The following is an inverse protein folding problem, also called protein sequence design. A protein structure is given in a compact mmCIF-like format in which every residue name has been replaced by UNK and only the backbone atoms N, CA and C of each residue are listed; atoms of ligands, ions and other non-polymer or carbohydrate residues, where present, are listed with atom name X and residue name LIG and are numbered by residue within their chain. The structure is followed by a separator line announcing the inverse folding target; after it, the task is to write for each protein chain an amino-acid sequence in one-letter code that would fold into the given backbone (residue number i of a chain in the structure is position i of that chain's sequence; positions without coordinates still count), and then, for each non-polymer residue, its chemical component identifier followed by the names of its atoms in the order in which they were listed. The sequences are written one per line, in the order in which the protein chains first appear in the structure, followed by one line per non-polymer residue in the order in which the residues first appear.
data_IF_310908851743
#
_entry.id   IF_310908851743
#
_cell.length_a   1.000
_cell.length_b   1.000
_cell.length_c   1.000
_cell.angle_alpha   90.00
_cell.angle_beta   90.00
_cell.angle_gamma   90.00
#
_symmetry.space_group_name_H-M   'P 1'
#
loop_
_entity.id
_entity.type
_entity.pdbx_description
1 polymer ?
#
# COMPACT_ATOMS: atom_id res chain seq x y z
N UNK A 1 -14.57 -13.88 10.95
CA UNK A 1 -15.13 -12.22 10.87
C UNK A 1 -15.59 -11.46 9.67
N UNK A 2 -16.49 -10.95 9.42
CA UNK A 2 -17.34 -10.23 8.15
C UNK A 2 -16.26 -8.94 7.32
N UNK A 3 -16.74 -8.46 6.31
CA UNK A 3 -16.08 -7.39 5.67
C UNK A 3 -16.73 -5.94 6.56
N UNK A 4 -16.42 -5.03 7.17
CA UNK A 4 -16.50 -4.13 7.62
C UNK A 4 -16.49 -2.87 6.80
N UNK A 5 -16.83 -2.25 7.43
CA UNK A 5 -16.77 -0.37 6.36
C UNK A 5 -15.04 -0.24 6.84
N UNK A 6 -14.15 -0.73 7.28
CA UNK A 6 -13.03 -0.44 7.25
C UNK A 6 -12.31 -1.50 6.17
N UNK A 7 -12.66 -2.19 5.63
CA UNK A 7 -12.17 -2.74 4.13
C UNK A 7 -12.22 -2.33 3.20
N UNK A 8 -13.62 -1.74 3.10
CA UNK A 8 -13.98 -0.51 1.99
C UNK A 8 -12.91 0.53 1.08
N UNK A 9 -12.18 0.77 1.98
CA UNK A 9 -11.04 1.81 1.66
C UNK A 9 -9.56 1.17 1.25
N UNK A 10 -9.50 -0.05 1.92
CA UNK A 10 -8.03 -0.98 1.93
C UNK A 10 -8.71 -1.92 0.28
N UNK A 11 -9.74 -2.70 -0.10
CA UNK A 11 -9.82 -2.75 -1.24
C UNK A 11 -9.86 -2.22 -2.21
N UNK A 12 -10.20 -0.64 -2.47
CA UNK A 12 -10.11 0.43 -3.13
C UNK A 12 -8.96 0.87 -3.47
N UNK A 13 -7.69 1.16 -1.96
CA UNK A 13 -6.51 1.09 -2.09
C UNK A 13 -5.56 0.13 -2.97
N UNK A 14 -6.10 -1.29 -2.60
CA UNK A 14 -5.54 -2.30 -3.31
C UNK A 14 -5.92 -2.54 -5.09
N UNK A 15 -7.39 -2.05 -5.19
CA UNK A 15 -7.45 -1.89 -6.67
C UNK A 15 -6.92 -0.94 -7.31
N UNK A 16 -6.56 0.76 -6.50
CA UNK A 16 -5.46 1.55 -7.11
C UNK A 16 -4.37 1.02 -7.24
N UNK A 17 -3.62 0.76 -6.51
CA UNK A 17 -2.13 0.14 -6.83
C UNK A 17 -2.25 -0.96 -8.13
N UNK A 18 -3.23 -1.84 -7.99
CA UNK A 18 -3.02 -2.75 -9.29
C UNK A 18 -3.11 -1.81 -10.52
N UNK A 19 -4.59 -1.04 -10.82
CA UNK A 19 -4.42 -0.46 -11.69
C UNK A 19 -3.06 0.64 -11.98
N UNK A 20 -2.45 1.34 -11.12
CA UNK A 20 -1.99 2.15 -11.21
C UNK A 20 -0.56 1.86 -11.73
N UNK A 21 -0.25 0.47 -10.95
CA UNK A 21 1.05 -0.18 -11.41
C UNK A 21 0.91 -0.46 -13.13
N UNK A 22 -0.15 -0.97 -13.20
CA UNK A 22 -0.44 -1.77 -14.67
C UNK A 22 -0.40 -0.71 -15.81
N UNK A 23 -0.50 0.62 -15.50
CA UNK A 23 -0.95 1.61 -16.86
C UNK A 23 0.76 1.40 -17.39
N UNK A 24 0.23 1.50 -18.97
CA UNK A 24 1.67 1.71 -19.86
C UNK A 24 2.37 2.52 -19.26
N UNK A 25 3.97 1.91 -20.37
CA UNK A 25 4.46 3.13 -19.60
C UNK A 25 4.30 4.53 -20.61
N UNK A 26 3.83 4.17 -22.08
CA UNK A 26 3.37 5.31 -22.60
C UNK A 26 2.50 6.49 -21.84
N UNK A 27 1.76 6.51 -21.02
CA UNK A 27 1.41 7.08 -20.16
C UNK A 27 1.94 8.42 -19.51
N UNK A 28 3.62 7.90 -19.50
CA UNK A 28 4.31 8.90 -18.76
C UNK A 28 5.08 9.29 -19.84
N UNK A 29 5.40 9.52 -20.90
CA UNK A 29 6.24 9.60 -21.92
C UNK A 29 6.59 11.41 -21.61
N UNK A 30 5.74 12.53 -21.17
CA UNK A 30 6.28 13.41 -20.92
C UNK A 30 7.00 13.89 -19.88
N UNK A 31 7.51 12.87 -19.22
CA UNK A 31 8.51 12.80 -17.99
C UNK A 31 9.54 12.58 -18.41
N UNK A 32 10.66 13.11 -17.96
CA UNK A 32 12.43 12.53 -18.16
C UNK A 32 12.20 11.20 -17.26
N UNK A 33 13.83 10.34 -17.61
CA UNK A 33 13.90 9.67 -17.12
C UNK A 33 14.68 9.45 -15.61
N UNK A 34 15.19 10.26 -15.57
CA UNK A 34 15.70 10.42 -14.36
C UNK A 34 15.07 10.85 -12.94
N UNK A 35 14.10 11.82 -13.65
CA UNK A 35 13.15 12.36 -12.42
C UNK A 35 12.24 11.28 -12.57
N UNK A 36 11.40 10.24 -13.42
CA UNK A 36 10.59 9.38 -13.12
C UNK A 36 11.27 8.20 -12.19
N UNK A 37 12.27 7.86 -12.29
CA UNK A 37 13.15 6.76 -11.57
C UNK A 37 13.64 6.71 -10.17
N UNK A 38 13.48 8.34 -10.02
CA UNK A 38 13.46 7.96 -8.34
C UNK A 38 12.23 8.49 -8.01
N UNK A 39 11.14 8.72 -8.74
CA UNK A 39 9.88 9.08 -8.50
C UNK A 39 8.83 8.35 -8.06
N UNK A 40 9.48 7.10 -9.40
CA UNK A 40 8.68 5.91 -8.98
C UNK A 40 8.80 4.69 -8.04
N UNK A 41 9.61 4.60 -7.40
CA UNK A 41 10.00 4.12 -6.55
C UNK A 41 9.55 4.54 -4.88
N UNK A 42 9.85 6.05 -5.10
CA UNK A 42 9.39 6.78 -4.09
C UNK A 42 7.66 6.76 -4.25
N UNK A 43 6.63 6.51 -5.08
CA UNK A 43 5.63 6.23 -5.03
C UNK A 43 4.95 5.20 -4.94
N UNK A 44 5.70 3.54 -4.98
CA UNK A 44 5.89 2.03 -4.68
C UNK A 44 6.06 2.20 -3.18
N UNK A 45 6.95 2.92 -2.78
CA UNK A 45 6.84 2.93 -1.48
C UNK A 45 6.15 3.26 -0.33
N UNK A 46 5.14 4.67 -0.76
CA UNK A 46 3.96 5.52 -0.30
C UNK A 46 2.86 4.52 -0.61
N UNK A 47 2.71 3.63 -1.63
CA UNK A 47 1.37 2.64 -2.17
C UNK A 47 1.66 1.57 -1.17
N UNK A 48 2.66 1.09 -0.45
CA UNK A 48 2.74 -0.12 -0.26
C UNK A 48 2.84 0.33 1.60
N UNK A 49 3.21 1.29 1.55
CA UNK A 49 2.96 2.11 3.31
C UNK A 49 1.15 1.86 3.60
N UNK A 50 0.99 3.00 2.83
CA UNK A 50 -0.41 3.03 2.66
C UNK A 50 -1.24 1.74 2.59
N UNK A 51 -1.21 0.70 1.96
CA UNK A 51 -1.59 -0.75 1.53
C UNK A 51 -1.59 -1.37 3.25
N UNK A 52 -0.23 -1.17 4.27
CA UNK A 52 0.20 -2.27 4.89
C UNK A 52 -1.17 -1.23 5.81
N UNK A 53 -1.18 0.30 6.53
CA UNK A 53 -1.73 0.55 7.19
C UNK A 53 -3.27 0.53 6.88
N UNK A 54 -3.37 0.53 5.47
CA UNK A 54 -5.49 0.58 5.53
C UNK A 54 -5.70 -0.75 5.96
N UNK A 55 -4.70 -2.35 5.59
CA UNK A 55 -5.26 -3.79 5.78
C UNK A 55 -5.24 -3.84 7.41
N UNK A 56 -4.39 -3.11 8.04
CA UNK A 56 -4.08 -3.42 9.59
C UNK A 56 -5.39 -2.95 10.41
N UNK A 57 -5.19 -1.51 9.88
CA UNK A 57 -7.06 -0.52 10.78
C UNK A 57 -8.35 -1.82 10.02
N UNK A 58 -8.29 -2.38 8.80
CA UNK A 58 -9.27 -2.98 8.76
C UNK A 58 -9.06 -4.61 9.46
N UNK A 59 -7.98 -5.16 9.09
CA UNK A 59 -8.66 -6.26 10.06
C UNK A 59 -8.27 -6.31 11.51
N UNK A 60 -8.56 -5.40 12.09
CA UNK A 60 -8.69 -5.10 13.44
C UNK A 60 -8.54 -3.63 14.19
N UNK A 61 -9.83 -3.57 13.79
CA UNK A 61 -10.47 -2.22 15.14
C UNK A 61 -10.46 -1.96 16.14
N UNK A 62 -9.91 -3.11 16.91
CA UNK A 62 -9.60 -3.11 18.28
C UNK A 62 -8.37 -2.00 18.51
N UNK A 63 -7.84 -1.64 19.86
CA UNK A 63 -6.81 -0.93 20.17
C UNK A 63 -5.44 -1.08 19.79
N UNK A 64 -5.21 -2.01 19.12
CA UNK A 64 -3.78 -3.05 19.02
C UNK A 64 -4.00 -3.99 17.89
N UNK A 65 -3.32 -4.02 17.01
CA UNK A 65 -3.06 -4.73 16.08
C UNK A 65 -1.83 -6.15 16.59
N UNK A 66 -2.24 -7.34 16.40
CA UNK A 66 -0.68 -8.30 17.23
C UNK A 66 0.78 -8.25 16.51
N UNK A 67 1.73 -8.57 16.74
CA UNK A 67 2.97 -9.47 16.51
C UNK A 67 2.90 -10.15 14.95
N UNK A 68 1.66 -11.43 15.69
CA UNK A 68 1.41 -12.22 14.26
C UNK A 68 0.92 -11.83 13.32
N UNK A 69 -0.47 -11.01 13.50
CA UNK A 69 -1.08 -10.40 12.42
C UNK A 69 -0.31 -9.37 11.65
N UNK A 70 0.75 -9.11 12.00
CA UNK A 70 1.54 -7.71 11.44
C UNK A 70 2.32 -8.70 10.45
N UNK A 71 2.49 -9.50 10.83
CA UNK A 71 4.15 -10.34 10.20
C UNK A 71 3.58 -10.87 9.28
N UNK A 72 2.21 -11.81 9.48
CA UNK A 72 0.70 -12.40 8.02
C UNK A 72 0.83 -10.81 7.54
N UNK A 73 0.46 -9.96 7.41
CA UNK A 73 0.23 -8.57 6.88
C UNK A 73 1.38 -8.35 5.93
N UNK A 74 2.34 -7.97 6.33
CA UNK A 74 3.91 -7.72 5.76
C UNK A 74 3.97 -9.03 4.75
N UNK A 75 3.96 -9.94 4.89
CA UNK A 75 4.25 -11.25 4.08
C UNK A 75 3.06 -10.92 2.95
N UNK A 76 2.06 -10.66 3.07
CA UNK A 76 0.66 -10.48 2.63
C UNK A 76 1.11 -9.80 1.42
N UNK A 77 1.64 -8.24 1.50
CA UNK A 77 2.15 -7.05 1.15
C UNK A 77 3.36 -7.26 0.12
N UNK A 78 4.01 -7.92 0.62
CA UNK A 78 5.56 -8.48 -0.16
C UNK A 78 5.31 -9.11 -1.40
N UNK A 79 4.56 -10.08 -1.03
CA UNK A 79 3.83 -11.01 -2.05
C UNK A 79 2.71 -10.46 -2.93
N UNK A 80 2.18 -9.52 -2.79
CA UNK A 80 1.32 -9.11 -3.61
C UNK A 80 1.84 -7.50 -4.51
N UNK A 81 3.36 -7.27 -4.02
CA UNK A 81 3.98 -6.37 -4.51
C UNK A 81 4.62 -7.43 -5.35
N UNK A 82 5.67 -8.00 -5.19
CA UNK A 82 6.14 -9.30 -6.14
C UNK A 82 5.11 -10.04 -7.14
N UNK A 83 3.79 -9.99 -6.87
CA UNK A 83 2.68 -10.68 -7.64
C UNK A 83 3.01 -9.00 -9.09
N UNK A 84 2.76 -8.20 -8.16
CA UNK A 84 2.28 -6.55 -9.52
C UNK A 84 3.69 -6.79 -10.54
N UNK A 85 4.75 -6.81 -9.46
CA UNK A 85 5.84 -6.84 -10.74
C UNK A 85 6.11 -7.48 -11.76
N UNK A 86 5.46 -9.12 -11.31
CA UNK A 86 5.45 -10.05 -12.41
C UNK A 86 4.42 -10.23 -13.39
N UNK A 87 3.27 -9.78 -13.27
CA UNK A 87 2.02 -9.00 -14.05
C UNK A 87 2.90 -7.59 -14.83
N UNK A 88 3.24 -7.13 -14.47
CA UNK A 88 3.95 -5.98 -15.58
C UNK A 88 4.97 -6.12 -16.40
N UNK A 89 5.87 -7.10 -15.96
CA UNK A 89 6.83 -7.84 -17.07
C UNK A 89 6.33 -8.84 -18.27
N UNK A 90 4.90 -9.46 -17.55
CA UNK A 90 3.78 -10.35 -18.80
C UNK A 90 2.73 -9.74 -19.29
N UNK A 91 2.61 -8.59 -19.10
CA UNK A 91 1.54 -7.41 -19.98
C UNK A 91 1.95 -7.02 -21.21
N UNK A 92 3.73 -6.65 -21.74
CA UNK A 92 4.31 -6.57 -22.15
C UNK A 92 3.78 -4.79 -23.00
N UNK A 93 3.01 -3.95 -21.81
CA UNK A 93 2.66 -2.62 -22.25
C UNK A 93 4.37 -1.58 -21.87
N UNK A 94 5.31 -2.34 -22.27
CA UNK A 94 6.73 -1.82 -22.33
C UNK A 94 7.29 -1.25 -20.31
N UNK A 95 6.49 -2.19 -19.87
CA UNK A 95 7.21 -2.23 -18.55
C UNK A 95 7.98 -3.42 -18.35
N UNK A 96 9.36 -2.85 -17.44
CA UNK A 96 9.88 -3.84 -17.38
C UNK A 96 9.69 -4.95 -15.35
N UNK A 97 9.93 -6.01 -15.08
CA UNK A 97 10.38 -6.41 -13.85
C UNK A 97 10.95 -5.45 -12.91
N UNK A 98 11.13 -4.56 -11.96
CA UNK A 98 12.30 -3.79 -11.34
C UNK A 98 12.13 -4.57 -9.81
N UNK A 99 13.74 -4.88 -9.44
CA UNK A 99 13.95 -5.16 -8.04
C UNK A 99 13.72 -3.86 -7.27
N UNK A 100 14.47 -2.70 -7.57
CA UNK A 100 14.13 -1.15 -7.20
C UNK A 100 12.78 -0.85 -6.60
N UNK A 101 11.62 -1.92 -7.49
CA UNK A 101 10.40 -1.47 -6.90
C UNK A 101 10.03 -2.46 -6.02
N UNK A 102 10.53 -4.08 -6.23
CA UNK A 102 10.14 -4.40 -4.86
C UNK A 102 10.50 -4.66 -3.83
N UNK A 103 11.77 -3.64 -3.40
CA UNK A 103 12.65 -3.23 -2.62
C UNK A 103 11.74 -2.01 -1.85
N UNK A 104 11.20 -1.22 -3.02
CA UNK A 104 10.46 0.08 -1.94
C UNK A 104 9.25 -0.46 -1.68
N UNK A 105 8.71 -1.29 -2.37
CA UNK A 105 7.34 -1.66 -1.31
C UNK A 105 7.13 -2.38 -0.49
N UNK A 106 8.70 -3.57 -0.11
CA UNK A 106 8.84 -4.04 0.94
C UNK A 106 9.08 -2.91 1.93
N UNK A 107 10.00 -1.86 1.37
CA UNK A 107 10.29 -0.39 2.62
C UNK A 107 9.26 -0.03 3.26
N UNK A 108 8.68 0.39 2.18
CA UNK A 108 6.93 0.84 2.41
C UNK A 108 6.23 0.13 3.53
N UNK A 109 5.91 -1.20 3.08
CA UNK A 109 5.43 -1.94 4.15
C UNK A 109 6.04 -2.35 5.75
N UNK A 110 7.16 -2.57 5.43
CA UNK A 110 8.31 -2.27 6.84
C UNK A 110 8.24 -0.66 8.23
N UNK A 111 8.10 -0.01 7.13
CA UNK A 111 7.61 1.33 7.77
C UNK A 111 5.83 1.15 8.63
N UNK A 112 5.15 0.65 7.55
CA UNK A 112 4.21 0.69 7.94
C UNK A 112 3.75 -0.17 9.53
N UNK A 113 4.25 -1.39 9.44
CA UNK A 113 4.64 -2.40 10.73
C UNK A 113 4.94 -1.65 12.00
N UNK A 114 6.46 -1.21 11.66
CA UNK A 114 6.99 0.19 12.52
C UNK A 114 5.89 1.78 12.95
N UNK A 115 4.97 1.98 12.39
CA UNK A 115 4.47 3.22 12.41
C UNK A 115 3.14 2.65 13.44
N UNK A 116 2.38 1.81 12.40
CA UNK A 116 0.58 1.34 12.72
C UNK A 116 0.39 1.66 14.22
N UNK A 117 1.43 0.77 15.12
CA UNK A 117 1.07 1.37 16.49
C UNK A 117 0.67 2.67 17.17
N UNK A 118 1.64 3.69 16.49
CA UNK A 118 1.72 5.01 16.56
C UNK A 118 0.33 5.10 15.95
N UNK A 119 -0.01 5.14 14.96
CA UNK A 119 -0.95 5.36 13.81
C UNK A 119 -2.28 4.79 14.61
N UNK A 120 -2.52 4.14 15.01
CA UNK A 120 -3.73 3.53 16.02
C UNK A 120 -4.19 4.50 17.16
N UNK A 121 -2.81 4.73 18.09
CA UNK A 121 -2.90 5.67 19.20
C UNK A 121 -3.62 6.89 18.68
N UNK A 122 -3.38 7.40 17.53
CA UNK A 122 -3.44 8.72 17.20
C UNK A 122 -4.87 8.74 16.62
N UNK A 123 -5.54 7.76 16.01
CA UNK A 123 -6.70 7.75 15.19
C UNK A 123 -7.42 8.21 15.62
N UNK A 124 -8.29 8.57 17.08
CA UNK A 124 -9.01 9.06 18.11
C UNK A 124 -8.80 10.46 17.56
N UNK A 125 -7.84 10.73 17.71
CA UNK A 125 -7.34 12.70 17.59
C UNK A 125 -7.76 12.56 15.75
N UNK A 126 -7.28 11.87 14.83
CA UNK A 126 -7.29 11.93 13.17
C UNK A 126 -8.62 11.88 13.24
N UNK A 127 -10.30 10.88 13.74
CA UNK A 127 -11.22 11.14 13.84
C UNK A 127 -12.02 12.37 14.05
N UNK A 128 -11.26 13.20 15.20
CA UNK A 128 -11.87 14.48 15.59
C UNK A 128 -11.86 15.58 15.16
N UNK A 129 -10.69 15.25 13.58
CA UNK A 129 -10.70 16.78 12.67
C UNK A 129 -11.77 16.19 11.24
N UNK A 130 -11.21 14.89 11.32
CA UNK A 130 -11.44 13.96 10.24
C UNK A 130 -12.97 13.31 10.26
N UNK A 131 -14.42 13.99 10.75
CA UNK A 131 -15.10 12.75 11.13
C UNK A 131 -15.73 12.03 10.49
N UNK A 132 -15.40 11.96 9.17
CA UNK A 132 -16.28 10.38 8.21
C UNK A 132 -15.33 9.39 8.52
N UNK A 133 -13.91 9.62 9.03
CA UNK A 133 -13.13 8.72 9.14
C UNK A 133 -14.12 7.43 10.89
N UNK A 134 -14.82 8.17 11.67
CA UNK A 134 -15.72 7.48 12.56
C UNK A 134 -16.94 6.40 11.65
N UNK A 135 -17.19 6.91 10.83
CA UNK A 135 -17.75 5.96 9.94
C UNK A 135 -17.46 4.77 9.34
N UNK A 136 -16.21 4.71 9.04
CA UNK A 136 -15.31 3.54 8.42
C UNK A 136 -14.14 2.96 9.18
N UNK A 137 -13.66 3.45 10.42
CA UNK A 137 -13.13 3.04 11.75
C UNK A 137 -13.05 3.15 12.54
#
# INVERSE_FOLDING_TARGET
MGLTKAHIPAIAWTLFIATSCLLPASVFEDFTFDSLFELDKLIHLILFFTFFVLWALAINQRVKITFNEKIILLIISILYGIMIELIQSLTHHGRSYELGDVIANTIGSVIGVITIGILIKKLPLIKKHLPFLQKLY
#
